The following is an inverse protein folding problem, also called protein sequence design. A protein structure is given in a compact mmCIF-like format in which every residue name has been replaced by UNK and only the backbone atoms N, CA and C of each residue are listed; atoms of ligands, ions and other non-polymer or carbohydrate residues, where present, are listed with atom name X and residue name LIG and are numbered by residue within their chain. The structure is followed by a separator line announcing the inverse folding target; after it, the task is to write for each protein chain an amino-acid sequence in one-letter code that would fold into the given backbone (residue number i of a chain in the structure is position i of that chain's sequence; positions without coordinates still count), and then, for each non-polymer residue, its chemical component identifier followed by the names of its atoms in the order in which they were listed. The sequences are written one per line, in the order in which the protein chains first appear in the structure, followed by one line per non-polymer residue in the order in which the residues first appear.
data_IF_267812573648
#
_entry.id   IF_267812573648
#
_cell.length_a   1.000
_cell.length_b   1.000
_cell.length_c   1.000
_cell.angle_alpha   90.00
_cell.angle_beta   90.00
_cell.angle_gamma   90.00
#
_symmetry.space_group_name_H-M   'P 1'
#
loop_
_entity.id
_entity.type
_entity.pdbx_description
1 polymer ?
#
# COMPACT_ATOMS: atom_id res chain seq x y z
N UNK A 1 24.72 27.05 7.89
CA UNK A 1 23.69 27.51 8.43
C UNK A 1 22.21 26.81 8.41
N UNK A 2 22.14 27.14 7.27
CA UNK A 2 20.82 26.68 6.54
C UNK A 2 20.22 25.89 6.44
N UNK A 3 21.52 24.57 6.25
CA UNK A 3 21.36 23.42 6.41
C UNK A 3 20.62 22.62 8.37
N UNK A 4 21.14 23.78 8.95
CA UNK A 4 20.85 22.91 10.15
C UNK A 4 19.40 23.65 10.87
N UNK A 5 19.60 24.88 10.52
CA UNK A 5 17.57 25.51 10.26
C UNK A 5 16.72 24.93 9.94
N UNK A 6 17.27 24.15 8.86
CA UNK A 6 16.41 22.94 8.13
C UNK A 6 15.84 21.82 8.68
N UNK A 7 17.24 21.39 9.49
CA UNK A 7 16.94 20.59 10.31
C UNK A 7 15.72 20.63 11.25
N UNK A 8 16.01 21.38 12.05
CA UNK A 8 15.37 22.34 13.06
C UNK A 8 14.10 22.36 12.68
N UNK A 9 13.36 23.20 11.90
CA UNK A 9 12.58 23.74 11.30
C UNK A 9 11.64 21.99 11.47
N UNK A 10 11.93 20.97 10.02
CA UNK A 10 11.67 19.99 10.07
C UNK A 10 11.27 18.70 11.52
N UNK A 11 12.50 18.76 12.68
CA UNK A 11 12.34 18.14 13.64
C UNK A 11 10.93 18.82 14.38
N UNK A 12 10.88 20.16 14.83
CA UNK A 12 10.03 20.91 15.37
C UNK A 12 8.75 20.68 14.71
N UNK A 13 8.38 20.64 13.20
CA UNK A 13 7.15 20.68 13.02
C UNK A 13 6.79 19.38 12.42
N UNK A 14 7.83 18.32 12.24
CA UNK A 14 7.45 16.93 11.90
C UNK A 14 7.83 16.47 10.32
N UNK A 15 7.85 14.89 10.15
CA UNK A 15 8.15 14.89 8.98
C UNK A 15 6.59 15.33 8.03
N UNK A 16 5.63 15.79 8.47
CA UNK A 16 4.02 16.05 8.25
C UNK A 16 4.34 17.12 7.44
N UNK A 17 5.23 18.16 8.12
CA UNK A 17 5.21 19.90 7.80
C UNK A 17 6.15 19.65 6.40
N UNK A 18 6.27 18.74 5.82
CA UNK A 18 7.54 18.26 4.68
C UNK A 18 6.69 18.63 3.54
N UNK A 19 5.49 19.79 3.50
CA UNK A 19 5.37 19.85 2.32
C UNK A 19 5.24 21.40 2.05
N UNK A 20 4.75 21.49 0.59
CA UNK A 20 5.11 23.13 -0.19
C UNK A 20 4.76 24.04 0.42
N UNK A 21 3.08 23.82 1.02
CA UNK A 21 3.35 25.78 2.60
C UNK A 21 4.51 25.51 3.54
N UNK A 22 4.67 24.73 3.58
CA UNK A 22 5.87 24.34 4.75
C UNK A 22 7.11 24.48 4.59
N UNK A 23 7.65 24.34 3.61
CA UNK A 23 8.68 24.93 2.84
C UNK A 23 8.69 26.51 2.09
N UNK A 24 7.23 26.71 2.37
CA UNK A 24 7.41 28.02 1.69
C UNK A 24 7.56 29.42 2.92
N UNK A 25 6.68 28.96 4.17
CA UNK A 25 6.97 29.53 5.08
C UNK A 25 8.37 29.55 5.93
N UNK A 26 9.28 28.48 5.57
CA UNK A 26 10.34 28.09 6.04
C UNK A 26 11.38 29.28 5.33
N UNK A 27 11.13 29.23 3.98
CA UNK A 27 11.70 30.54 2.72
C UNK A 27 11.41 32.12 3.18
N UNK A 28 9.81 31.88 3.21
CA UNK A 28 9.64 33.06 3.65
C UNK A 28 10.44 34.04 5.34
N UNK A 29 10.43 33.21 6.26
CA UNK A 29 10.96 33.28 7.42
C UNK A 29 12.48 34.23 7.23
N UNK A 30 13.06 32.67 6.24
CA UNK A 30 14.20 33.36 5.96
C UNK A 30 14.51 34.63 5.28
N UNK A 31 13.57 34.86 4.07
CA UNK A 31 13.50 36.45 3.80
C UNK A 31 13.61 37.34 4.80
N UNK A 32 12.42 37.30 5.68
CA UNK A 32 12.20 38.12 6.53
C UNK A 32 13.61 38.27 8.04
N UNK A 33 14.19 37.13 7.66
CA UNK A 33 15.50 37.80 9.04
C UNK A 33 16.39 38.52 8.09
N UNK A 34 17.01 38.22 6.92
CA UNK A 34 17.79 39.26 5.67
C UNK A 34 18.80 37.25 6.10
N UNK A 35 18.15 36.89 5.69
CA UNK A 35 19.20 35.28 5.16
C UNK A 35 19.27 34.65 3.63
N UNK A 36 18.59 35.21 3.82
CA UNK A 36 18.26 34.96 1.98
C UNK A 36 17.42 35.63 1.17
N UNK A 37 17.93 36.27 -0.63
CA UNK A 37 17.06 37.15 -0.79
C UNK A 37 15.87 36.15 -1.69
N UNK A 38 14.59 37.18 -2.09
CA UNK A 38 13.34 36.51 -2.64
C UNK A 38 13.38 35.74 -3.87
N UNK A 39 14.59 35.70 -4.13
CA UNK A 39 15.00 35.00 -5.52
C UNK A 39 15.14 33.96 -4.94
N UNK A 40 15.83 33.71 -4.37
CA UNK A 40 16.62 32.59 -3.88
C UNK A 40 15.78 31.64 -2.70
N UNK A 41 14.64 32.30 -2.12
CA UNK A 41 13.73 31.51 -1.93
C UNK A 41 12.95 30.78 -2.64
N UNK A 42 12.16 31.16 -3.84
CA UNK A 42 11.89 30.56 -4.36
C UNK A 42 12.55 29.03 -5.13
N UNK A 43 13.89 29.36 -5.13
CA UNK A 43 15.18 28.13 -5.76
C UNK A 43 15.06 27.37 -4.42
N UNK A 44 15.03 27.39 -3.65
CA UNK A 44 15.24 26.99 -1.90
C UNK A 44 13.81 25.85 -2.39
N UNK A 45 12.68 26.41 -2.07
CA UNK A 45 11.40 25.67 -2.16
C UNK A 45 11.84 24.47 -3.20
N UNK A 46 12.09 24.97 -4.58
CA UNK A 46 11.87 24.08 -5.51
C UNK A 46 12.85 22.98 -5.12
N UNK A 47 14.03 23.58 -4.55
CA UNK A 47 15.31 22.33 -4.25
C UNK A 47 15.05 21.24 -2.93
N UNK A 48 13.89 21.91 -2.27
CA UNK A 48 13.48 21.11 -1.14
C UNK A 48 12.37 20.22 -1.36
N UNK A 49 11.17 20.62 -2.66
CA UNK A 49 10.46 19.68 -3.03
C UNK A 49 10.71 18.36 -3.74
N UNK A 50 11.79 18.75 -4.84
CA UNK A 50 12.72 18.14 -5.70
C UNK A 50 13.58 17.33 -4.82
N UNK A 51 14.61 17.57 -3.73
CA UNK A 51 14.53 16.68 -3.08
C UNK A 51 13.96 15.90 -2.13
N UNK A 52 12.83 16.07 -1.83
CA UNK A 52 11.87 15.41 -1.12
C UNK A 52 10.94 14.25 -2.02
N UNK A 53 10.90 14.62 -3.21
CA UNK A 53 10.77 13.88 -4.66
C UNK A 53 11.22 12.02 -4.91
N UNK A 54 13.12 12.84 -5.10
CA UNK A 54 13.87 11.40 -4.62
C UNK A 54 14.27 10.87 -3.50
N UNK A 55 13.63 11.53 -2.46
CA UNK A 55 13.83 10.50 -1.21
C UNK A 55 12.75 9.93 -1.20
N UNK A 56 11.19 10.41 -1.64
CA UNK A 56 10.27 9.47 -1.63
C UNK A 56 10.38 8.56 -2.30
N UNK A 57 10.82 8.33 -3.68
CA UNK A 57 10.79 7.74 -4.65
C UNK A 57 12.25 6.77 -4.29
N UNK A 58 12.87 6.72 -3.38
CA UNK A 58 13.64 5.60 -2.74
C UNK A 58 13.14 5.17 -1.89
N UNK A 59 12.57 5.60 -0.89
CA UNK A 59 11.81 5.07 0.12
C UNK A 59 10.60 3.94 -0.05
N UNK A 60 9.71 4.40 -0.63
CA UNK A 60 8.94 3.49 -1.71
C UNK A 60 8.91 2.29 -1.46
N UNK A 61 10.20 1.53 -2.48
CA UNK A 61 10.30 0.51 -2.63
C UNK A 61 10.70 -0.30 -1.48
N UNK A 62 11.14 0.43 -0.49
CA UNK A 62 12.03 -0.40 0.75
C UNK A 62 10.91 -0.56 1.95
N UNK A 63 9.63 0.66 1.71
CA UNK A 63 8.59 0.98 2.48
C UNK A 63 7.29 -0.86 2.39
N UNK A 64 7.62 -0.64 0.92
CA UNK A 64 6.69 -1.98 -0.02
C UNK A 64 7.28 -2.84 0.64
N UNK A 65 8.45 -3.27 0.32
CA UNK A 65 9.19 -4.69 0.86
C UNK A 65 8.87 -5.15 2.13
N UNK A 66 9.23 -3.55 3.61
CA UNK A 66 9.02 -4.30 4.46
C UNK A 66 7.84 -4.56 4.94
N UNK A 67 6.43 -4.17 4.24
CA UNK A 67 5.55 -4.28 4.74
C UNK A 67 4.77 -5.60 3.93
N UNK A 68 5.36 -5.74 2.56
CA UNK A 68 5.04 -7.40 1.85
C UNK A 68 5.57 -8.19 3.07
N UNK A 69 6.93 -8.30 3.22
CA UNK A 69 7.66 -9.51 4.11
C UNK A 69 6.64 -8.94 5.87
N UNK A 70 6.31 -8.17 5.99
CA UNK A 70 5.33 -8.29 7.22
C UNK A 70 4.27 -9.05 7.23
N UNK A 71 3.61 -8.44 5.91
CA UNK A 71 2.59 -9.29 5.69
C UNK A 71 2.14 -10.46 5.37
N UNK A 72 3.84 -11.00 5.12
CA UNK A 72 4.07 -12.68 5.04
C UNK A 72 4.87 -13.67 6.01
N UNK A 73 5.23 -12.46 6.99
CA UNK A 73 5.58 -13.09 8.03
C UNK A 73 4.12 -13.49 9.27
N UNK A 74 3.01 -12.64 9.13
CA UNK A 74 1.68 -12.49 9.64
C UNK A 74 0.88 -13.38 9.16
N UNK A 75 1.59 -13.88 8.05
CA UNK A 75 0.08 -15.12 7.24
C UNK A 75 -1.43 -14.36 6.69
N UNK A 76 -0.85 -13.40 6.60
CA UNK A 76 -2.14 -12.20 5.82
C UNK A 76 -2.26 -12.55 4.88
N UNK A 77 -3.36 -13.21 4.54
CA UNK A 77 -4.00 -13.42 2.52
C UNK A 77 -4.60 -12.10 2.47
N UNK A 78 -4.04 -11.82 0.86
CA UNK A 78 -4.77 -10.60 0.17
C UNK A 78 -6.52 -10.93 0.29
N UNK A 79 -6.95 -9.71 0.31
CA UNK A 79 -8.44 -9.60 0.04
C UNK A 79 -8.53 -10.28 -1.32
N UNK A 80 -8.04 -10.27 -2.42
CA UNK A 80 -7.95 -11.07 -3.57
C UNK A 80 -7.68 -12.59 -3.75
N UNK A 81 -6.74 -12.87 -3.03
CA UNK A 81 -6.53 -13.93 -2.50
C UNK A 81 -7.53 -15.20 -2.03
N UNK A 82 -8.06 -14.47 -0.88
CA UNK A 82 -9.06 -14.82 -0.02
C UNK A 82 -10.86 -15.46 -0.98
N UNK A 83 -10.69 -14.27 -1.70
CA UNK A 83 -11.65 -14.34 -2.90
C UNK A 83 -12.00 -15.52 -3.58
N UNK A 84 -10.28 -15.83 -4.23
CA UNK A 84 -10.00 -16.97 -5.41
C UNK A 84 -10.14 -18.12 -4.89
N UNK A 85 -9.44 -18.42 -3.54
CA UNK A 85 -10.16 -19.53 -2.37
C UNK A 85 -11.27 -19.61 -2.24
N UNK A 86 -12.43 -19.04 -2.24
CA UNK A 86 -13.35 -18.97 -1.54
C UNK A 86 -14.39 -19.27 -3.11
N UNK A 87 -13.83 -18.68 -4.05
CA UNK A 87 -14.88 -19.39 -5.72
C UNK A 87 -14.36 -20.81 -5.75
N UNK A 88 -12.87 -20.96 -5.29
CA UNK A 88 -12.31 -22.42 -5.74
C UNK A 88 -12.97 -23.27 -4.56
N UNK A 89 -13.39 -23.09 -3.79
CA UNK A 89 -14.13 -24.25 -2.72
C UNK A 89 -15.35 -24.51 -2.97
N UNK A 90 -16.47 -22.48 -3.68
CA UNK A 90 -17.32 -22.96 -4.14
C UNK A 90 -17.75 -23.77 -5.14
N UNK A 91 -16.96 -24.13 -6.50
CA UNK A 91 -16.70 -24.75 -7.69
C UNK A 91 -16.80 -25.83 -6.91
N UNK A 92 -15.63 -26.62 -5.80
CA UNK A 92 -15.42 -28.03 -5.52
C UNK A 92 -16.76 -28.77 -5.18
N UNK A 93 -17.61 -27.43 -4.26
CA UNK A 93 -18.73 -28.19 -3.59
C UNK A 93 -19.35 -28.29 -4.48
N UNK A 94 -20.41 -27.39 -5.53
CA UNK A 94 -20.79 -27.78 -6.58
C UNK A 94 -20.35 -29.14 -7.53
N UNK A 95 -19.25 -28.85 -7.63
CA UNK A 95 -19.28 -30.48 -8.13
C UNK A 95 -19.02 -31.87 -7.58
N UNK A 96 -18.90 -31.66 -6.07
CA UNK A 96 -19.50 -32.96 -5.05
C UNK A 96 -20.40 -32.94 -4.92
N UNK A 97 -21.36 -32.11 -5.39
CA UNK A 97 -22.97 -32.21 -5.40
C UNK A 97 -23.22 -32.97 -6.57
N UNK A 98 -22.54 -32.46 -7.55
CA UNK A 98 -23.69 -33.10 -9.04
C UNK A 98 -22.94 -34.95 -8.76
N UNK A 99 -21.95 -34.39 -8.09
CA UNK A 99 -21.14 -36.52 -8.52
C UNK A 99 -21.97 -37.32 -7.71
N UNK A 100 -22.01 -36.88 -6.40
CA UNK A 100 -23.01 -37.64 -5.29
C UNK A 100 -24.80 -37.96 -5.65
N UNK A 101 -25.39 -36.95 -6.46
CA UNK A 101 -26.66 -36.94 -6.93
C UNK A 101 -26.66 -38.06 -8.07
N UNK A 102 -25.46 -38.03 -8.75
CA UNK A 102 -25.23 -38.95 -10.40
C UNK A 102 -24.75 -40.28 -9.71
N UNK A 103 -24.31 -40.47 -8.41
CA UNK A 103 -24.37 -41.99 -7.82
C UNK A 103 -25.12 -42.46 -6.78
N UNK A 104 -26.39 -41.24 -6.47
CA UNK A 104 -27.69 -42.12 -6.10
C UNK A 104 -28.53 -42.39 -7.21
N UNK A 105 -28.74 -41.91 -8.00
CA UNK A 105 -29.41 -41.97 -9.15
C UNK A 105 -29.42 -43.52 -9.69
N UNK A 106 -27.78 -43.52 -10.15
CA UNK A 106 -27.04 -45.27 -10.95
C UNK A 106 -28.16 -45.98 -9.54
N UNK A 107 -28.03 -45.36 -7.98
CA UNK A 107 -27.90 -46.57 -7.32
C UNK A 107 -29.72 -47.46 -7.03
N UNK A 108 -30.62 -46.73 -7.73
CA UNK A 108 -31.84 -46.48 -7.66
C UNK A 108 -31.98 -47.13 -8.64
N UNK A 109 -31.73 -47.02 -10.11
CA UNK A 109 -31.71 -47.74 -11.83
C UNK A 109 -31.49 -49.01 -11.50
N UNK A 110 -30.15 -49.18 -10.41
CA UNK A 110 -29.96 -50.69 -10.52
C UNK A 110 -31.05 -51.68 -9.49
N UNK A 111 -31.57 -51.11 -8.67
CA UNK A 111 -32.41 -52.25 -7.73
C UNK A 111 -33.89 -52.20 -8.75
N UNK A 112 -34.15 -50.89 -8.92
CA UNK A 112 -35.58 -51.68 -10.24
C UNK A 112 -35.17 -52.83 -11.43
N UNK A 113 -34.12 -52.75 -11.86
CA UNK A 113 -33.57 -53.70 -12.92
C UNK A 113 -33.24 -55.26 -12.63
N UNK A 114 -33.29 -55.67 -11.51
CA UNK A 114 -32.86 -56.71 -10.74
C UNK A 114 -34.29 -56.96 -9.98
N UNK A 115 -35.69 -56.48 -10.17
CA UNK A 115 -36.61 -57.17 -9.56
C UNK A 115 -37.76 -57.68 -10.43
N UNK A 116 -37.15 -57.31 -12.03
CA UNK A 116 -37.70 -57.94 -13.46
C UNK A 116 -36.91 -59.38 -13.88
#
# INVERSE_FOLDING_TARGET
MLKTARKAFLLGLGTLALTKEGAEKFAAELVKKGDISSKDAKALVKKMMKDAEVQRKRLQPVIEKETKEAIKRLKLVSKTEAKVMANRIERIEKELRKTTERKTGKRKKRSHKKKR
#
